data_IF_593785615865
#
_entry.id   IF_593785615865
#
_cell.length_a   1.000
_cell.length_b   1.000
_cell.length_c   1.000
_cell.angle_alpha   90.00
_cell.angle_beta   90.00
_cell.angle_gamma   90.00
#
_symmetry.space_group_name_H-M   'P 1'
#
loop_
_entity.id
_entity.type
_entity.pdbx_description
1 polymer ?
#
# COMPACT_ATOMS: atom_id res chain seq x y z
N UNK A 1 -14.67 27.28 -7.91
CA UNK A 1 -13.72 26.35 -8.62
C UNK A 1 -12.36 25.93 -7.65
N UNK A 2 -12.50 24.93 -7.35
CA UNK A 2 -11.05 24.31 -6.26
C UNK A 2 -10.09 24.32 -7.30
N UNK A 3 -8.87 24.49 -6.75
CA UNK A 3 -7.32 24.42 -7.02
C UNK A 3 -6.81 23.18 -6.59
N UNK A 4 -6.25 22.45 -7.76
CA UNK A 4 -5.75 21.40 -7.54
C UNK A 4 -3.96 21.22 -7.99
N UNK A 5 -3.11 20.94 -7.13
CA UNK A 5 -1.97 21.12 -7.59
C UNK A 5 -1.06 19.74 -8.13
N UNK A 6 -0.58 19.29 -9.33
CA UNK A 6 0.51 18.54 -9.64
C UNK A 6 1.67 18.28 -9.04
N UNK A 7 2.39 18.16 -8.07
CA UNK A 7 3.80 18.02 -7.72
C UNK A 7 5.02 17.15 -8.75
N UNK A 8 4.16 15.45 -9.40
CA UNK A 8 5.04 15.26 -10.06
C UNK A 8 3.91 15.29 -11.77
N UNK A 9 4.63 14.28 -12.60
CA UNK A 9 3.46 13.59 -13.37
C UNK A 9 2.96 12.86 -13.34
N UNK A 10 1.69 13.16 -12.74
CA UNK A 10 0.01 12.05 -12.59
C UNK A 10 -0.14 12.01 -14.06
N UNK A 11 -0.84 10.59 -13.97
CA UNK A 11 -1.13 10.37 -15.24
C UNK A 11 -2.40 10.83 -15.38
N UNK A 12 -2.71 11.24 -17.05
CA UNK A 12 -3.76 12.21 -17.48
C UNK A 12 -4.98 11.20 -17.13
N UNK A 13 -5.24 9.86 -17.70
CA UNK A 13 -6.64 9.02 -17.11
C UNK A 13 -6.76 9.48 -15.82
N UNK A 14 -5.82 9.71 -14.51
CA UNK A 14 -6.36 10.06 -13.43
C UNK A 14 -6.70 11.07 -13.49
N UNK A 15 -6.26 12.55 -13.95
CA UNK A 15 -6.69 14.11 -13.47
C UNK A 15 -8.07 14.17 -14.29
N UNK A 16 -8.08 13.18 -15.69
CA UNK A 16 -9.35 13.51 -16.52
C UNK A 16 -10.84 12.78 -15.28
N UNK A 17 -10.82 12.28 -14.10
CA UNK A 17 -11.73 11.76 -13.20
C UNK A 17 -12.31 13.25 -12.39
N UNK A 18 -11.64 14.44 -12.43
CA UNK A 18 -11.69 15.34 -11.95
C UNK A 18 -12.29 16.49 -12.64
N UNK A 19 -13.74 16.77 -12.88
CA UNK A 19 -14.51 17.72 -13.62
C UNK A 19 -13.93 18.84 -14.05
N UNK A 20 -13.39 19.42 -14.79
CA UNK A 20 -12.74 20.86 -15.37
C UNK A 20 -13.73 21.69 -14.61
N UNK A 21 -15.12 21.41 -14.82
CA UNK A 21 -15.64 22.88 -14.25
C UNK A 21 -15.94 22.83 -12.68
N UNK A 22 -15.39 22.08 -11.88
CA UNK A 22 -15.10 21.77 -10.65
C UNK A 22 -13.81 22.59 -10.12
N UNK A 23 -12.80 21.76 -11.46
CA UNK A 23 -11.39 21.89 -10.49
C UNK A 23 -10.60 22.67 -11.66
N UNK A 24 -9.56 23.18 -10.83
CA UNK A 24 -8.36 24.20 -11.57
C UNK A 24 -7.83 23.34 -11.21
N UNK A 25 -6.61 22.28 -12.06
CA UNK A 25 -5.60 21.49 -12.38
C UNK A 25 -4.18 22.26 -13.02
N UNK A 26 -3.08 21.65 -12.14
CA UNK A 26 -2.05 22.11 -12.64
C UNK A 26 -1.17 22.00 -11.87
N UNK A 27 0.43 22.21 -12.35
CA UNK A 27 1.42 22.02 -11.91
C UNK A 27 1.81 23.41 -10.91
N UNK A 28 1.68 24.29 -11.44
CA UNK A 28 1.50 25.90 -10.68
C UNK A 28 0.24 26.30 -10.66
N UNK A 29 -0.36 26.17 -9.08
CA UNK A 29 -2.23 26.85 -9.37
C UNK A 29 -1.71 27.51 -7.68
N UNK A 30 -2.46 28.74 -7.65
CA UNK A 30 -2.28 29.54 -6.42
C UNK A 30 -3.27 28.69 -5.21
N UNK A 31 -3.01 29.03 -4.08
CA UNK A 31 -3.29 28.61 -2.93
C UNK A 31 -4.28 27.02 -3.43
N UNK A 32 -3.36 26.11 -3.28
CA UNK A 32 -3.80 24.67 -3.69
C UNK A 32 -4.72 24.34 -2.40
N UNK A 33 -6.42 23.62 -2.63
CA UNK A 33 -6.95 22.85 -1.86
C UNK A 33 -6.69 21.59 -1.80
N UNK A 34 -6.09 21.13 -2.73
CA UNK A 34 -5.33 19.68 -3.25
C UNK A 34 -4.30 19.49 -3.64
N UNK A 35 -3.70 18.61 -2.90
CA UNK A 35 -2.25 18.46 -3.88
C UNK A 35 -2.49 16.63 -4.23
N UNK A 36 -1.90 16.44 -5.64
CA UNK A 36 -1.91 15.47 -6.03
C UNK A 36 -0.15 14.96 -6.25
N UNK A 37 0.66 13.72 -5.40
CA UNK A 37 1.73 13.52 -5.38
C UNK A 37 2.15 12.09 -6.05
N UNK A 38 3.32 11.69 -6.51
CA UNK A 38 4.08 10.56 -6.53
C UNK A 38 5.00 10.55 -5.78
N UNK A 39 6.37 10.92 -6.04
CA UNK A 39 7.61 10.72 -5.74
C UNK A 39 7.94 11.71 -4.75
N UNK A 40 7.46 13.55 -5.17
CA UNK A 40 8.09 14.56 -4.92
C UNK A 40 8.25 14.43 -3.31
N UNK A 41 9.41 14.72 -2.84
CA UNK A 41 9.61 15.47 -1.44
C UNK A 41 9.04 16.11 -0.84
N UNK A 42 7.59 16.11 -0.14
CA UNK A 42 6.98 17.51 0.71
C UNK A 42 7.69 17.64 2.65
N UNK A 43 8.79 16.65 2.75
CA UNK A 43 9.30 16.90 4.23
C UNK A 43 9.22 17.97 4.80
N UNK A 44 9.76 19.16 3.78
CA UNK A 44 10.04 20.30 4.13
C UNK A 44 9.23 21.77 3.75
N UNK A 45 8.44 20.90 3.10
CA UNK A 45 7.05 21.76 2.43
C UNK A 45 6.14 22.73 3.54
N UNK A 46 5.97 23.69 3.09
CA UNK A 46 5.20 24.29 3.64
C UNK A 46 3.95 24.36 2.94
N UNK A 47 2.75 24.31 3.76
CA UNK A 47 1.45 24.46 3.24
C UNK A 47 0.78 25.95 3.30
N UNK A 48 -0.29 26.11 2.60
CA UNK A 48 -0.93 27.38 2.92
C UNK A 48 -2.27 26.77 3.31
N UNK A 49 -2.79 27.95 4.32
CA UNK A 49 -4.13 27.40 4.81
C UNK A 49 -5.46 26.82 4.35
N UNK A 50 -5.29 26.55 2.92
CA UNK A 50 -6.62 26.51 2.25
C UNK A 50 -6.03 24.65 1.65
N UNK A 51 -5.26 24.42 1.65
CA UNK A 51 -5.02 22.80 1.44
C UNK A 51 -5.92 22.16 2.55
N UNK A 52 -6.52 21.24 2.01
CA UNK A 52 -7.48 20.40 2.97
C UNK A 52 -7.24 19.07 2.43
N UNK A 53 -6.36 18.72 2.38
CA UNK A 53 -6.14 17.17 1.16
C UNK A 53 -4.90 16.98 0.02
N UNK A 54 -4.10 16.22 0.57
CA UNK A 54 -2.98 15.44 -0.70
C UNK A 54 -3.46 13.92 -0.71
N UNK A 55 -3.23 13.80 -2.17
CA UNK A 55 -3.66 12.24 -2.41
C UNK A 55 -2.19 11.77 -3.42
N UNK A 56 -1.81 10.63 -2.41
CA UNK A 56 -0.32 10.12 -3.02
C UNK A 56 -0.80 8.93 -4.10
N UNK A 57 -0.45 9.22 -5.32
CA UNK A 57 -0.83 7.98 -6.44
C UNK A 57 0.45 6.89 -5.91
N UNK A 58 0.15 6.27 -5.03
CA UNK A 58 0.49 5.01 -4.50
C UNK A 58 0.48 4.84 -3.16
N UNK A 59 0.82 3.81 -3.15
CA UNK A 59 0.82 2.61 -1.24
C UNK A 59 1.77 3.48 -0.26
N UNK A 60 2.91 3.70 -0.44
CA UNK A 60 3.96 4.20 0.40
C UNK A 60 3.87 5.67 0.40
N UNK A 61 3.88 6.38 1.98
CA UNK A 61 4.26 8.04 2.23
C UNK A 61 5.18 8.38 3.00
N UNK A 62 6.15 7.97 2.85
CA UNK A 62 7.55 8.12 3.63
C UNK A 62 7.61 9.42 3.10
N UNK A 63 7.50 10.29 1.91
CA UNK A 63 7.71 11.52 1.43
C UNK A 63 6.91 12.50 1.65
N UNK A 64 5.65 12.32 2.61
CA UNK A 64 4.79 13.84 3.08
C UNK A 64 4.96 13.24 4.72
N UNK A 65 5.21 14.72 5.20
CA UNK A 65 5.07 15.25 6.69
C UNK A 65 3.84 14.26 7.70
N UNK A 66 3.46 13.32 8.04
CA UNK A 66 2.08 13.11 7.92
C UNK A 66 1.82 13.73 9.49
N UNK A 67 2.75 13.66 10.51
CA UNK A 67 2.42 14.31 11.37
C UNK A 67 1.78 15.94 11.54
N UNK A 68 2.52 16.60 10.60
CA UNK A 68 2.60 17.79 10.26
C UNK A 68 0.78 18.47 9.37
N UNK A 69 0.97 17.46 8.79
CA UNK A 69 -0.44 17.04 8.13
C UNK A 69 -1.80 17.34 8.96
N UNK A 70 -1.98 15.94 9.60
CA UNK A 70 -2.38 15.56 11.05
C UNK A 70 -2.59 16.85 11.36
N UNK A 71 -1.49 17.59 12.17
CA UNK A 71 -2.14 18.45 13.14
C UNK A 71 -2.34 19.76 12.92
N UNK A 72 -2.55 20.35 11.12
CA UNK A 72 -2.91 20.99 10.55
C UNK A 72 -4.38 20.58 9.52
N UNK A 73 -4.75 19.83 10.26
CA UNK A 73 -6.03 19.11 9.89
C UNK A 73 -6.33 18.79 8.08
N UNK A 74 -5.04 18.46 7.78
CA UNK A 74 -5.09 18.12 6.39
C UNK A 74 -4.87 16.13 6.11
N UNK A 75 -6.18 15.89 5.05
CA UNK A 75 -6.45 14.30 4.83
C UNK A 75 -4.75 14.15 4.25
N UNK A 76 -4.69 12.96 4.39
CA UNK A 76 -2.77 12.52 3.91
C UNK A 76 -4.36 11.12 2.96
N UNK A 77 -4.19 11.28 1.84
CA UNK A 77 -4.95 9.60 0.96
C UNK A 77 -3.25 9.07 0.41
N UNK A 78 -3.79 7.50 0.72
CA UNK A 78 -2.47 6.72 -0.22
C UNK A 78 -3.45 5.81 -0.95
N UNK A 79 -3.17 4.69 -1.67
CA UNK A 79 -4.01 3.79 -2.96
C UNK A 79 -3.49 2.59 -3.28
N UNK A 80 -3.59 2.00 -1.81
CA UNK A 80 -3.43 0.85 -1.43
C UNK A 80 -4.44 -0.39 -2.48
N UNK A 81 -3.74 -1.09 -2.71
CA UNK A 81 -3.85 -2.30 -4.05
C UNK A 81 -4.05 -1.48 -5.34
N UNK A 82 -3.99 -0.73 -5.79
CA UNK A 82 -4.20 -0.03 -6.97
C UNK A 82 -2.89 -0.89 -7.87
N UNK A 83 -1.61 -0.92 -7.39
CA UNK A 83 -0.67 -1.35 -8.11
C UNK A 83 -0.95 -3.30 -7.77
N UNK A 84 -1.55 -3.84 -7.28
CA UNK A 84 -1.29 -5.11 -6.90
C UNK A 84 -1.21 -5.92 -7.96
N UNK A 85 -1.98 -5.74 -9.41
CA UNK A 85 -1.78 -6.53 -9.96
C UNK A 85 -0.47 -6.61 -10.49
N UNK A 86 0.59 -5.28 -10.90
CA UNK A 86 1.55 -5.44 -11.09
C UNK A 86 2.78 -6.05 -10.19
N UNK A 87 2.22 -6.31 -8.84
CA UNK A 87 2.91 -6.58 -7.60
C UNK A 87 2.66 -8.20 -7.80
N UNK A 88 1.59 -8.54 -8.00
CA UNK A 88 1.52 -10.41 -8.71
C UNK A 88 1.84 -10.52 -9.33
N UNK A 89 2.32 -10.19 -10.83
CA UNK A 89 3.00 -10.48 -11.91
C UNK A 89 4.11 -10.26 -11.56
N UNK A 90 4.96 -9.31 -10.73
CA UNK A 90 6.46 -9.58 -10.71
C UNK A 90 6.91 -10.59 -9.56
N UNK A 91 5.33 -11.13 -9.02
CA UNK A 91 5.73 -12.49 -7.31
C UNK A 91 5.64 -13.76 -8.34
N UNK A 92 4.99 -13.56 -9.59
CA UNK A 92 4.59 -15.08 -10.50
C UNK A 92 6.51 -14.98 -10.98
N UNK A 93 6.76 -13.97 -11.69
CA UNK A 93 7.85 -13.88 -12.32
C UNK A 93 9.31 -14.45 -11.13
N UNK A 94 8.86 -13.80 -9.81
CA UNK A 94 10.13 -13.99 -9.30
C UNK A 94 9.90 -15.33 -8.44
N UNK A 95 9.07 -16.27 -8.61
CA UNK A 95 8.28 -17.40 -7.79
C UNK A 95 9.53 -18.68 -9.61
N UNK A 96 9.56 -18.41 -10.66
CA UNK A 96 9.91 -18.86 -11.59
C UNK A 96 11.50 -18.80 -11.61
N UNK A 97 11.98 -17.42 -11.36
CA UNK A 97 13.78 -16.94 -11.07
C UNK A 97 14.21 -18.01 -9.81
N UNK A 98 13.49 -17.93 -8.75
CA UNK A 98 13.68 -18.56 -7.74
C UNK A 98 13.36 -20.30 -7.98
N UNK A 99 13.10 -20.81 -9.05
CA UNK A 99 12.75 -22.18 -9.24
C UNK A 99 13.56 -22.63 -10.17
N UNK A 100 14.44 -22.23 -11.19
CA UNK A 100 15.56 -22.32 -12.05
C UNK A 100 16.70 -21.19 -12.44
N UNK A 101 17.72 -21.44 -12.15
CA UNK A 101 18.79 -20.08 -12.24
C UNK A 101 18.97 -19.91 -13.92
N UNK A 102 17.90 -19.11 -14.03
CA UNK A 102 17.42 -18.38 -15.43
C UNK A 102 18.53 -17.02 -15.77
N UNK A 103 18.86 -16.36 -14.55
CA UNK A 103 19.34 -15.18 -14.72
C UNK A 103 21.71 -15.52 -15.20
N UNK A 104 21.14 -16.58 -14.17
CA UNK A 104 22.90 -17.18 -14.41
C UNK A 104 23.07 -17.56 -15.43
N UNK A 105 22.06 -18.74 -16.39
CA UNK A 105 21.99 -18.93 -17.63
C UNK A 105 22.16 -17.88 -18.33
N UNK A 106 21.47 -16.60 -18.46
CA UNK A 106 21.64 -15.44 -19.71
C UNK A 106 22.70 -15.21 -19.01
N UNK A 107 23.27 -14.53 -18.15
CA UNK A 107 24.89 -14.05 -17.97
C UNK A 107 25.93 -15.29 -18.37
N UNK A 108 26.20 -16.11 -18.26
CA UNK A 108 26.94 -17.21 -19.15
C UNK A 108 26.41 -17.39 -20.96
N UNK A 109 25.51 -17.32 -21.15
CA UNK A 109 25.17 -17.67 -22.66
C UNK A 109 25.57 -16.05 -22.94
N UNK A 110 25.73 -15.11 -22.63
CA UNK A 110 26.09 -13.79 -23.06
C UNK A 110 28.05 -13.56 -23.31
N UNK A 111 28.55 -14.79 -22.26
CA UNK A 111 29.89 -15.10 -22.16
C UNK A 111 29.87 -15.49 -23.66
N UNK A 112 29.31 -16.17 -24.19
CA UNK A 112 29.37 -16.96 -25.56
C UNK A 112 30.14 -16.54 -26.65
N UNK A 113 29.87 -15.02 -26.94
CA UNK A 113 29.47 -14.28 -28.11
C UNK A 113 30.67 -14.31 -29.11
N UNK A 114 31.79 -14.90 -28.63
CA UNK A 114 32.74 -14.90 -29.08
C UNK A 114 33.23 -16.93 -29.86
N UNK A 115 32.38 -17.48 -28.74
CA UNK A 115 32.71 -18.94 -29.17
C UNK A 115 31.81 -19.14 -30.61
N UNK A 116 33.00 -20.08 -31.78
CA UNK A 116 32.30 -20.21 -32.77
C UNK A 116 31.18 -21.50 -33.02
N UNK A 117 31.31 -22.59 -31.90
CA UNK A 117 30.88 -23.22 -31.68
C UNK A 117 29.97 -22.70 -30.41
N UNK A 118 29.23 -22.13 -30.34
CA UNK A 118 28.30 -21.44 -29.00
C UNK A 118 26.95 -22.44 -28.83
N UNK A 119 26.64 -22.71 -30.18
CA UNK A 119 25.39 -23.71 -29.63
C UNK A 119 25.43 -25.17 -29.11
N UNK A 120 26.66 -25.77 -29.62
CA UNK A 120 27.36 -27.05 -28.87
C UNK A 120 27.85 -26.82 -27.12
N UNK A 121 28.31 -25.67 -27.19
CA UNK A 121 28.65 -25.33 -25.46
C UNK A 121 27.39 -24.86 -24.67
N UNK A 122 26.21 -24.39 -24.86
CA UNK A 122 24.90 -24.56 -24.61
C UNK A 122 24.74 -25.84 -24.50
N UNK A 123 24.51 -26.59 -25.39
CA UNK A 123 23.56 -27.50 -25.26
C UNK A 123 24.46 -28.56 -24.04
N UNK A 124 25.65 -28.54 -24.04
CA UNK A 124 26.58 -29.71 -23.27
C UNK A 124 26.47 -29.27 -21.90
N UNK A 125 26.14 -27.78 -22.00
CA UNK A 125 26.16 -27.21 -20.12
C UNK A 125 25.00 -26.87 -19.59
N UNK A 126 23.61 -26.50 -20.14
CA UNK A 126 22.48 -26.46 -19.90
C UNK A 126 22.03 -26.94 -18.52
N UNK A 127 22.78 -28.34 -18.58
CA UNK A 127 22.52 -28.72 -16.84
C UNK A 127 22.60 -27.82 -16.08
N UNK A 128 23.93 -27.30 -15.93
CA UNK A 128 24.09 -26.15 -14.44
C UNK A 128 23.10 -25.23 -14.41
N UNK A 129 22.19 -25.10 -15.06
CA UNK A 129 21.34 -23.96 -14.54
C UNK A 129 19.68 -24.48 -14.72
N UNK A 130 19.40 -26.26 -14.62
CA UNK A 130 18.75 -26.35 -13.90
C UNK A 130 17.88 -26.52 -12.99
N UNK A 131 16.97 -26.85 -12.82
CA UNK A 131 16.05 -26.08 -11.86
C UNK A 131 14.62 -27.30 -11.76
N UNK A 132 13.77 -26.73 -10.86
CA UNK A 132 12.40 -27.98 -10.27
C UNK A 132 11.43 -26.95 -11.17
N UNK A 133 10.66 -27.21 -11.48
CA UNK A 133 8.92 -26.73 -11.76
C UNK A 133 8.53 -26.59 -10.27
N UNK A 134 7.29 -25.44 -10.26
CA UNK A 134 6.97 -24.96 -9.02
C UNK A 134 5.40 -25.93 -8.55
N UNK A 135 5.00 -26.75 -9.85
CA UNK A 135 3.42 -27.50 -9.80
C UNK A 135 3.99 -28.43 -9.06
N UNK A 136 2.31 -28.68 -7.85
CA UNK A 136 2.47 -29.44 -7.08
C UNK A 136 3.42 -29.13 -5.48
N UNK A 137 4.25 -28.17 -5.71
CA UNK A 137 4.78 -27.35 -4.95
C UNK A 137 3.93 -26.62 -4.05
N UNK A 138 4.50 -26.39 -2.58
CA UNK A 138 3.49 -25.48 -2.04
C UNK A 138 4.02 -24.22 -1.75
N UNK A 139 2.79 -23.37 -2.03
CA UNK A 139 3.63 -21.94 -1.55
C UNK A 139 3.07 -21.36 0.04
N UNK A 140 3.34 -20.69 0.67
CA UNK A 140 3.42 -19.99 1.81
C UNK A 140 3.66 -18.37 1.26
N UNK A 141 2.11 -18.21 1.91
CA UNK A 141 1.42 -16.73 1.76
C UNK A 141 1.50 -16.31 2.87
N UNK A 142 2.62 -15.03 3.36
CA UNK A 142 2.00 -14.53 4.65
C UNK A 142 1.87 -13.10 3.87
N UNK A 143 0.57 -12.68 4.71
CA UNK A 143 -0.33 -11.59 4.46
C UNK A 143 -1.08 -11.97 3.49
N UNK A 144 -2.38 -11.80 3.56
CA UNK A 144 -3.72 -12.38 2.32
C UNK A 144 -4.31 -11.22 1.76
N UNK A 145 -3.35 -9.51 1.99
CA UNK A 145 -4.29 -8.41 1.70
C UNK A 145 -4.80 -8.40 0.28
N UNK A 146 -4.68 -6.88 -0.25
CA UNK A 146 -4.69 -6.88 -1.58
C UNK A 146 -3.94 -7.62 -2.48
N UNK A 147 -2.28 -8.08 -2.57
CA UNK A 147 -1.60 -8.22 -3.24
C UNK A 147 -1.32 -9.83 -2.86
N UNK A 148 -1.21 -10.28 -1.86
CA UNK A 148 -1.19 -11.74 -1.19
C UNK A 148 -2.04 -12.53 -1.62
N UNK A 149 -3.43 -12.42 -1.67
CA UNK A 149 -4.45 -13.00 -2.38
C UNK A 149 -4.56 -13.49 -3.48
N UNK A 150 -4.20 -11.93 -4.47
CA UNK A 150 -3.65 -12.14 -5.87
C UNK A 150 -2.79 -13.31 -6.26
N UNK A 151 -1.84 -13.52 -5.38
CA UNK A 151 -0.62 -14.04 -5.69
C UNK A 151 -0.71 -15.62 -5.01
N UNK A 152 -1.43 -15.90 -3.79
CA UNK A 152 -2.62 -16.78 -4.08
C UNK A 152 -3.37 -17.66 -4.65
N UNK A 153 -4.01 -17.17 -5.53
CA UNK A 153 -5.18 -17.37 -6.37
C UNK A 153 -4.49 -17.30 -7.21
N UNK A 154 -3.47 -16.85 -8.27
CA UNK A 154 -2.75 -17.12 -9.06
C UNK A 154 -1.41 -18.54 -8.89
N UNK A 155 -1.25 -18.59 -8.01
CA UNK A 155 -0.24 -20.34 -7.71
C UNK A 155 -1.24 -20.95 -7.54
N UNK A 156 -2.15 -21.20 -7.43
CA UNK A 156 -3.68 -21.97 -7.43
C UNK A 156 -3.80 -22.59 -8.89
N UNK A 157 -3.89 -21.51 -9.45
CA UNK A 157 -4.17 -21.53 -11.47
C UNK A 157 -2.88 -22.26 -11.88
N UNK A 158 -1.41 -21.55 -11.15
CA UNK A 158 -0.56 -22.36 -11.85
C UNK A 158 -0.37 -23.93 -11.05
N UNK A 159 -1.00 -24.81 -10.48
CA UNK A 159 -0.67 -25.64 -10.19
C UNK A 159 -0.19 -26.30 -8.31
N UNK A 160 0.38 -24.88 -8.00
CA UNK A 160 0.61 -24.76 -6.42
C UNK A 160 -0.46 -25.30 -5.33
N UNK A 161 0.11 -25.96 -4.61
CA UNK A 161 -0.48 -26.18 -2.96
C UNK A 161 -0.61 -24.60 -2.51
N UNK A 162 -1.37 -24.27 -1.75
CA UNK A 162 -1.08 -22.80 -1.14
C UNK A 162 -1.61 -22.87 0.34
N UNK A 163 -0.75 -22.22 0.93
CA UNK A 163 -1.22 -21.86 2.45
C UNK A 163 -0.89 -20.95 2.61
N UNK A 164 -1.85 -20.19 3.32
CA UNK A 164 -1.69 -18.58 3.69
C UNK A 164 -2.24 -18.31 5.33
N UNK A 165 -1.32 -17.48 5.74
CA UNK A 165 -2.01 -16.76 7.19
C UNK A 165 -1.75 -15.16 7.25
N UNK A 166 -2.96 -14.81 7.48
CA UNK A 166 -3.63 -13.38 7.81
C UNK A 166 -4.14 -12.60 9.31
N UNK A 167 -3.44 -12.89 10.15
CA UNK A 167 -4.45 -12.58 11.22
C UNK A 167 -5.30 -11.57 11.25
N UNK A 168 -5.09 -10.38 10.13
CA UNK A 168 -6.05 -9.03 10.10
C UNK A 168 -6.79 -9.40 8.79
N UNK A 169 -7.05 -10.62 8.70
CA UNK A 169 -7.79 -10.86 7.04
C UNK A 169 -9.32 -10.10 7.13
N UNK A 170 -9.64 -9.72 6.52
CA UNK A 170 -10.71 -9.19 6.32
C UNK A 170 -12.43 -10.40 5.42
N UNK A 171 -13.54 -10.00 5.61
CA UNK A 171 -14.46 -10.74 5.59
C UNK A 171 -14.19 -10.77 3.54
N UNK A 172 -14.52 -9.45 3.26
CA UNK A 172 -14.06 -9.16 1.90
C UNK A 172 -13.35 -9.70 1.37
N UNK A 173 -11.99 -9.78 1.53
CA UNK A 173 -10.72 -10.25 1.38
C UNK A 173 -10.68 -11.77 1.65
N UNK A 174 -11.74 -12.35 2.03
CA UNK A 174 -11.71 -14.16 2.35
C UNK A 174 -12.76 -14.62 1.18
N UNK A 175 -13.94 -13.73 1.05
CA UNK A 175 -14.41 -14.11 -0.07
C UNK A 175 -14.04 -13.90 -1.41
N UNK A 176 -12.53 -13.16 -1.50
CA UNK A 176 -12.02 -13.11 -3.04
C UNK A 176 -10.89 -14.24 -3.11
N UNK A 177 -10.47 -15.34 -2.00
CA UNK A 177 -9.45 -16.14 -2.27
C UNK A 177 -10.26 -17.44 -3.06
N UNK A 178 -9.53 -18.12 -3.02
CA UNK A 178 -9.96 -19.53 -3.91
C UNK A 178 -9.99 -20.66 -2.82
N UNK A 179 -11.09 -21.38 -3.21
CA UNK A 179 -11.43 -22.39 -1.82
C UNK A 179 -10.50 -23.59 -1.64
N UNK A 180 -9.57 -23.41 -2.49
CA UNK A 180 -8.12 -24.89 -2.40
C UNK A 180 -7.40 -23.98 -1.60
N UNK A 181 -7.40 -22.65 -0.90
CA UNK A 181 -6.05 -22.22 -0.29
C UNK A 181 -6.15 -22.78 1.39
N UNK A 182 -4.99 -22.97 1.78
CA UNK A 182 -5.58 -23.84 3.19
C UNK A 182 -5.00 -22.28 3.88
N UNK A 183 -6.06 -22.29 5.13
CA UNK A 183 -5.77 -21.49 5.87
C UNK A 183 -4.58 -22.08 6.98
N UNK A 184 -3.91 -21.21 7.15
CA UNK A 184 -2.91 -21.63 8.40
C UNK A 184 -3.10 -20.46 9.67
N UNK A 185 -3.29 -21.40 10.99
CA UNK A 185 -3.65 -20.30 12.22
C UNK A 185 -2.26 -19.56 12.61
N UNK A 186 -1.02 -19.25 11.90
CA UNK A 186 0.13 -19.06 12.37
C UNK A 186 1.27 -19.18 11.12
N UNK A 187 2.07 -18.24 11.53
CA UNK A 187 2.78 -18.29 10.28
C UNK A 187 4.25 -19.18 10.63
N UNK A 188 4.12 -19.66 11.39
CA UNK A 188 5.09 -20.81 12.02
C UNK A 188 4.37 -22.21 11.13
N UNK A 189 3.14 -22.18 10.76
CA UNK A 189 2.33 -23.24 9.94
C UNK A 189 2.66 -23.71 8.86
N UNK A 190 2.73 -22.47 8.13
CA UNK A 190 3.18 -22.26 6.92
C UNK A 190 4.77 -22.19 6.70
N UNK A 191 5.68 -21.31 7.83
CA UNK A 191 7.12 -21.86 7.47
C UNK A 191 7.39 -23.45 7.09
N UNK A 192 6.72 -24.44 8.31
CA UNK A 192 6.60 -25.94 7.99
C UNK A 192 6.75 -26.72 6.83
N UNK A 193 5.75 -25.92 6.29
CA UNK A 193 5.45 -27.07 4.92
C UNK A 193 5.66 -26.47 3.68
N UNK A 194 6.18 -25.08 3.89
CA UNK A 194 6.36 -24.58 2.49
C UNK A 194 7.65 -24.66 1.92
N UNK A 195 7.48 -25.18 0.54
CA UNK A 195 8.86 -24.80 -0.29
C UNK A 195 9.35 -23.28 -1.09
N UNK A 196 8.18 -22.49 -0.79
CA UNK A 196 8.19 -21.32 -1.52
C UNK A 196 7.38 -20.51 -0.53
N UNK A 197 7.77 -19.17 -0.03
CA UNK A 197 7.43 -18.24 1.23
C UNK A 197 7.56 -16.75 0.28
N UNK A 198 5.93 -16.28 0.06
CA UNK A 198 6.09 -14.89 -0.39
C UNK A 198 5.68 -14.09 0.60
N UNK A 199 6.30 -12.66 0.72
CA UNK A 199 5.66 -12.16 2.50
C UNK A 199 5.08 -10.52 1.56
N UNK A 200 3.30 -10.11 1.87
CA UNK A 200 2.86 -9.35 1.43
C UNK A 200 2.22 -8.77 3.06
N UNK A 201 3.30 -8.47 3.72
CA UNK A 201 2.62 -7.68 5.12
C UNK A 201 3.40 -6.53 4.79
N UNK A 202 2.55 -5.35 5.73
CA UNK A 202 3.70 -3.72 6.14
C UNK A 202 4.94 -4.22 7.02
N UNK A 203 5.87 -2.93 6.76
CA UNK A 203 6.83 -3.19 8.10
C UNK A 203 6.34 -2.15 8.71
N UNK A 204 6.00 -3.12 10.29
CA UNK A 204 5.69 -2.33 11.28
C UNK A 204 6.48 -3.00 12.29
N UNK A 205 6.14 -2.89 13.84
CA UNK A 205 7.54 -2.89 14.73
C UNK A 205 7.00 -4.34 14.83
N UNK A 206 6.35 -4.91 15.14
CA UNK A 206 5.68 -6.71 14.81
C UNK A 206 6.43 -7.17 13.84
N UNK A 207 6.40 -6.52 12.48
CA UNK A 207 6.86 -7.59 11.24
C UNK A 207 8.00 -7.00 10.96
N UNK A 208 8.95 -6.36 11.43
CA UNK A 208 10.39 -6.12 11.14
C UNK A 208 11.11 -6.92 11.62
N UNK A 209 12.08 -7.60 10.56
CA UNK A 209 13.17 -8.49 11.07
C UNK A 209 12.41 -9.74 11.23
N UNK A 210 11.67 -10.23 10.54
CA UNK A 210 9.68 -11.29 11.23
C UNK A 210 10.92 -12.71 10.37
N UNK A 211 11.64 -12.57 9.26
CA UNK A 211 12.51 -13.20 8.55
C UNK A 211 13.81 -13.50 9.30
N UNK A 212 13.99 -14.69 9.84
CA UNK A 212 15.88 -14.36 10.59
C UNK A 212 15.70 -15.69 10.79
N UNK A 213 17.30 -15.92 11.48
CA UNK A 213 17.83 -17.46 11.73
C UNK A 213 16.87 -18.43 12.44
N UNK A 214 16.16 -17.40 13.41
CA UNK A 214 15.24 -18.74 14.51
C UNK A 214 13.66 -19.04 13.57
N UNK A 215 13.12 -18.38 12.52
CA UNK A 215 11.76 -18.61 12.02
C UNK A 215 12.47 -19.20 10.93
N UNK A 216 14.01 -18.95 10.21
CA UNK A 216 14.37 -19.59 8.83
C UNK A 216 14.88 -21.32 9.34
N UNK A 217 15.24 -21.51 10.69
CA UNK A 217 15.45 -23.00 11.25
C UNK A 217 14.44 -23.87 11.25
N UNK A 218 13.23 -23.36 11.71
CA UNK A 218 11.89 -23.99 11.19
C UNK A 218 11.65 -24.54 9.97
N UNK A 219 11.63 -23.40 9.11
CA UNK A 219 11.40 -24.03 7.69
C UNK A 219 12.13 -25.29 6.85
N UNK A 220 11.44 -25.54 5.84
CA UNK A 220 12.32 -26.64 4.76
C UNK A 220 13.81 -25.79 4.74
N UNK A 221 14.55 -27.27 4.76
CA UNK A 221 16.09 -27.30 4.03
C UNK A 221 15.44 -26.82 2.47
N UNK A 222 16.44 -26.00 2.07
CA UNK A 222 16.15 -25.50 0.82
C UNK A 222 15.10 -24.71 0.19
N UNK A 223 14.70 -24.19 0.87
CA UNK A 223 13.35 -23.04 1.02
C UNK A 223 13.60 -21.90 -0.48
N UNK A 224 12.71 -21.35 -0.42
CA UNK A 224 12.96 -20.21 -1.34
C UNK A 224 12.14 -19.09 -1.37
N UNK A 225 12.78 -18.11 -0.71
CA UNK A 225 11.93 -16.91 0.20
C UNK A 225 11.72 -15.41 -1.20
N UNK A 226 10.68 -14.95 -1.34
CA UNK A 226 10.04 -14.20 -2.16
C UNK A 226 9.93 -12.44 -1.30
N UNK A 227 10.43 -11.77 -1.51
CA UNK A 227 10.00 -10.36 -0.45
C UNK A 227 10.10 -9.08 -1.47
N UNK A 228 8.68 -8.91 -2.07
CA UNK A 228 8.53 -7.73 -2.92
C UNK A 228 7.75 -6.65 -2.23
N UNK A 229 8.04 -6.65 -0.65
CA UNK A 229 7.43 -5.56 0.35
C UNK A 229 7.32 -5.23 0.85
N UNK A 230 8.66 -5.04 1.79
CA UNK A 230 10.03 -4.20 2.67
C UNK A 230 11.37 -4.98 2.57
N UNK A 231 12.24 -4.20 2.49
CA UNK A 231 13.53 -4.69 3.30
C UNK A 231 13.60 -5.03 4.75
N UNK A 232 13.60 -4.29 5.58
CA UNK A 232 13.22 -4.36 6.79
C UNK A 232 12.33 -5.42 7.36
N UNK A 233 11.91 -6.10 6.26
CA UNK A 233 11.06 -7.83 7.07
C UNK A 233 12.21 -8.69 7.09
N UNK A 234 13.14 -8.54 6.56
CA UNK A 234 14.20 -9.44 6.28
C UNK A 234 15.70 -9.01 6.88
N UNK A 235 15.79 -10.06 7.54
CA UNK A 235 16.96 -9.17 8.66
C UNK A 235 18.30 -9.96 7.39
N UNK A 236 19.19 -9.27 6.62
CA UNK A 236 19.73 -9.72 5.83
C UNK A 236 20.93 -10.87 6.27
N UNK A 237 21.92 -9.98 7.14
CA UNK A 237 22.67 -10.63 7.44
C UNK A 237 22.22 -12.56 7.85
N UNK A 238 21.54 -12.52 8.58
CA UNK A 238 20.79 -13.80 9.07
C UNK A 238 20.48 -14.72 6.95
N UNK A 239 19.99 -13.70 6.66
CA UNK A 239 19.91 -14.40 5.36
C UNK A 239 21.19 -14.69 4.43
N UNK A 240 21.75 -13.90 4.59
CA UNK A 240 23.03 -14.13 4.06
C UNK A 240 23.71 -15.58 4.39
N UNK A 241 23.65 -16.05 5.84
CA UNK A 241 24.64 -17.21 6.36
C UNK A 241 23.28 -17.86 6.02
N UNK A 242 21.29 -18.04 5.89
CA UNK A 242 20.85 -19.21 5.15
C UNK A 242 21.04 -19.37 3.81
N UNK A 243 21.61 -19.03 2.94
CA UNK A 243 21.99 -18.78 1.80
C UNK A 243 23.43 -19.59 1.55
N UNK A 244 24.61 -19.06 2.39
CA UNK A 244 25.61 -19.78 2.42
C UNK A 244 25.65 -21.31 2.86
N UNK A 245 24.95 -21.61 4.04
CA UNK A 245 24.40 -22.94 4.33
C UNK A 245 23.71 -23.84 3.82
N UNK A 246 22.69 -23.44 2.53
CA UNK A 246 21.86 -24.15 1.74
C UNK A 246 20.38 -24.48 2.56
N UNK A 247 20.13 -23.40 3.51
CA UNK A 247 18.77 -23.39 4.21
C UNK A 247 17.92 -22.68 3.64
N UNK A 248 18.16 -21.36 3.31
CA UNK A 248 17.50 -20.81 1.75
C UNK A 248 18.53 -21.09 0.13
N UNK A 249 17.84 -21.83 -0.51
CA UNK A 249 18.12 -22.20 -1.92
C UNK A 249 18.68 -20.54 -2.49
N UNK A 250 17.32 -19.59 -2.52
CA UNK A 250 17.19 -18.55 -3.19
C UNK A 250 15.97 -17.74 -2.39
N UNK A 251 16.83 -16.38 -2.59
CA UNK A 251 16.17 -14.87 -2.19
C UNK A 251 16.11 -14.25 -2.82
N UNK A 252 14.84 -14.10 -3.46
CA UNK A 252 14.30 -13.10 -4.29
C UNK A 252 13.49 -11.87 -3.93
N UNK A 253 14.24 -10.87 -4.24
CA UNK A 253 13.96 -9.46 -3.61
C UNK A 253 13.89 -8.44 -4.55
N UNK A 254 13.13 -7.20 -4.71
CA UNK A 254 12.96 -5.58 -5.02
C UNK A 254 13.55 -5.12 -4.38
N UNK A 255 14.05 -5.01 -3.34
CA UNK A 255 14.74 -4.03 -2.26
C UNK A 255 16.07 -4.36 -2.65
N UNK A 256 17.24 -4.03 -3.45
CA UNK A 256 18.60 -4.27 -3.56
C UNK A 256 18.87 -3.15 -2.09
N UNK A 257 19.57 -4.01 -1.14
CA UNK A 257 20.34 -3.81 0.00
C UNK A 257 22.23 -3.77 -0.18
N UNK A 258 23.08 -2.95 0.26
CA UNK A 258 24.23 -3.02 -0.19
C UNK A 258 25.00 -4.47 0.06
N UNK A 259 24.42 -4.80 1.37
CA UNK A 259 24.65 -6.25 1.89
C UNK A 259 25.07 -7.59 0.79
N UNK A 260 23.46 -7.38 0.20
CA UNK A 260 23.26 -7.95 -0.46
C UNK A 260 23.40 -8.56 -2.09
N UNK A 261 24.10 -7.33 -2.23
CA UNK A 261 24.69 -7.01 -3.57
C UNK A 261 25.65 -8.27 -3.92
N UNK A 262 25.85 -9.42 -5.00
CA UNK A 262 26.65 -10.28 -5.12
C UNK A 262 26.88 -11.30 -4.64
N UNK A 263 25.71 -12.05 -3.17
CA UNK A 263 25.49 -12.82 -2.64
C UNK A 263 25.08 -14.17 -3.65
N UNK A 264 25.91 -15.22 -3.68
CA UNK A 264 25.60 -16.15 -4.50
C UNK A 264 23.91 -16.32 -3.48
N UNK A 265 22.69 -17.28 -4.51
CA UNK A 265 21.68 -17.40 -4.48
C UNK A 265 20.44 -16.27 -3.94
N UNK A 266 21.17 -14.97 -3.70
CA UNK A 266 20.20 -13.30 -3.72
C UNK A 266 19.86 -13.62 -5.61
N UNK A 267 18.74 -12.85 -5.31
CA UNK A 267 18.40 -12.27 -7.24
C UNK A 267 17.73 -10.83 -6.54
N UNK A 268 18.23 -10.06 -6.74
CA UNK A 268 17.84 -8.31 -6.07
C UNK A 268 17.48 -7.83 -7.98
N UNK A 269 16.34 -7.73 -7.62
CA UNK A 269 15.64 -6.01 -9.14
C UNK A 269 15.11 -5.32 -8.21
N UNK A 270 15.67 -4.62 -9.46
CA UNK A 270 15.22 -2.56 -8.79
C UNK A 270 13.83 -2.92 -8.72
N UNK A 271 13.37 -1.76 -7.43
CA UNK A 271 11.77 -2.07 -7.29
C UNK A 271 10.98 -1.27 -8.12
N UNK A 272 10.62 -2.56 -8.85
CA UNK A 272 9.97 -2.87 -10.16
C UNK A 272 8.22 -3.48 -9.73
N UNK A 273 8.12 -3.46 -8.61
CA UNK A 273 6.53 -4.05 -8.22
C UNK A 273 5.67 -3.36 -8.89
N UNK A 274 5.71 -2.07 -8.40
CA UNK A 274 4.47 -1.02 -8.67
C UNK A 274 4.94 -0.20 -9.97
N UNK A 275 6.17 -0.75 -10.98
CA UNK A 275 6.64 0.58 -12.11
C UNK A 275 6.03 -0.38 -13.35
N UNK A 276 4.68 -0.09 -13.69
CA UNK A 276 4.06 -0.70 -14.85
C UNK A 276 3.07 0.39 -14.98
N UNK A 277 2.46 0.93 -16.61
CA UNK A 277 1.72 2.16 -17.03
C UNK A 277 0.98 1.73 -15.90
N UNK A 278 0.14 0.69 -16.46
CA UNK A 278 -1.70 0.45 -15.36
C UNK A 278 -1.37 0.64 -14.43
N UNK A 279 -0.19 0.43 -13.59
CA UNK A 279 -0.29 0.39 -11.65
C UNK A 279 0.01 1.94 -11.63
N UNK A 280 0.66 2.81 -12.63
CA UNK A 280 0.55 3.76 -12.45
C UNK A 280 -0.68 5.00 -12.75
N UNK A 281 -1.59 4.56 -13.82
CA UNK A 281 -2.92 4.89 -14.00
C UNK A 281 -4.05 4.52 -12.91
N UNK A 282 -3.93 3.08 -12.72
CA UNK A 282 -4.82 2.87 -11.72
C UNK A 282 -4.43 4.08 -10.44
N UNK A 283 -3.06 4.24 -9.62
CA UNK A 283 -2.82 5.01 -8.58
C UNK A 283 -3.42 6.46 -8.87
N UNK A 284 -3.49 6.90 -10.32
CA UNK A 284 -3.62 8.01 -10.31
C UNK A 284 -5.22 8.36 -10.54
N UNK A 285 -6.02 6.97 -10.84
CA UNK A 285 -7.26 7.20 -10.65
C UNK A 285 -7.47 6.85 -9.57
N UNK A 286 -7.34 6.11 -8.68
CA UNK A 286 -7.49 6.21 -7.48
C UNK A 286 -7.35 7.58 -6.18
N UNK A 287 -6.44 8.08 -6.68
CA UNK A 287 -5.99 9.17 -6.13
C UNK A 287 -6.94 10.75 -6.49
N UNK A 288 -7.21 10.50 -7.56
CA UNK A 288 -8.44 11.61 -8.17
C UNK A 288 -9.87 11.34 -7.67
N UNK A 289 -10.22 9.85 -7.99
CA UNK A 289 -11.71 9.80 -7.37
C UNK A 289 -11.74 10.03 -5.80
N UNK A 290 -10.34 9.32 -4.58
CA UNK A 290 -10.67 10.23 -3.29
C UNK A 290 -10.55 11.53 -2.93
N UNK A 291 -9.88 12.37 -3.70
CA UNK A 291 -9.32 13.33 -3.67
C UNK A 291 -11.06 14.38 -3.91
N UNK A 292 -11.82 13.48 -4.74
CA UNK A 292 -12.79 14.19 -5.49
C UNK A 292 -13.96 14.29 -4.38
N UNK A 293 -13.99 12.86 -3.64
CA UNK A 293 -15.22 12.28 -2.73
C UNK A 293 -15.16 13.31 -1.34
N UNK A 294 -13.90 13.51 -1.06
CA UNK A 294 -13.22 13.94 -0.19
C UNK A 294 -13.66 15.53 -0.35
N UNK A 295 -12.90 16.32 -1.45
CA UNK A 295 -13.15 17.95 -1.46
C UNK A 295 -15.17 17.90 -1.74
N UNK A 296 -15.46 16.91 -2.45
CA UNK A 296 -17.68 17.35 -2.55
C UNK A 296 -18.39 16.93 -1.76
N UNK A 297 -17.70 15.64 -0.69
CA UNK A 297 -18.58 15.39 -0.38
C UNK A 297 -17.84 15.07 1.36
N UNK A 298 -16.92 15.24 1.81
CA UNK A 298 -15.90 14.94 2.99
C UNK A 298 -16.02 13.47 3.32
N UNK A 299 -16.24 12.53 2.48
CA UNK A 299 -15.67 11.15 2.69
C UNK A 299 -14.25 10.89 2.56
N UNK A 300 -13.77 9.92 3.90
CA UNK A 300 -12.29 9.81 3.79
C UNK A 300 -12.47 8.49 3.73
N UNK A 301 -11.73 8.00 2.39
CA UNK A 301 -11.45 6.25 2.30
C UNK A 301 -10.13 5.93 2.20
N UNK A 302 -9.15 5.20 2.83
CA UNK A 302 -7.57 4.92 2.65
C UNK A 302 -6.74 6.19 3.05
N UNK A 303 -7.40 7.02 3.94
CA UNK A 303 -6.25 7.77 4.65
C UNK A 303 -5.64 7.10 5.44
N UNK A 304 -4.20 7.81 5.67
CA UNK A 304 -3.62 7.09 6.06
C UNK A 304 -2.93 7.77 7.98
N UNK A 305 -3.68 9.00 7.44
CA UNK A 305 -3.64 10.19 9.10
C UNK A 305 -5.34 10.47 9.80
N UNK A 306 -6.27 9.72 9.25
CA UNK A 306 -7.09 10.41 9.50
C UNK A 306 -8.39 9.03 9.38
N UNK A 307 -9.46 8.47 10.33
CA UNK A 307 -10.06 7.11 10.48
C UNK A 307 -10.66 7.26 8.87
N UNK A 308 -10.95 6.22 8.59
CA UNK A 308 -11.70 6.08 7.28
C UNK A 308 -13.75 6.22 7.83
N UNK A 309 -13.87 7.71 7.16
CA UNK A 309 -15.44 7.76 7.23
C UNK A 309 -15.92 8.27 6.11
N UNK A 310 -17.22 7.42 5.68
CA UNK A 310 -18.12 7.69 5.09
C UNK A 310 -19.58 7.72 4.77
N UNK A 311 -20.82 8.30 4.80
CA UNK A 311 -21.69 8.33 4.85
C UNK A 311 -22.78 9.12 3.67
N UNK A 312 -23.65 8.65 3.14
CA UNK A 312 -24.39 9.40 2.06
C UNK A 312 -25.21 10.22 2.49
N UNK A 313 -25.10 11.29 2.10
CA UNK A 313 -25.43 13.47 2.14
C UNK A 313 -26.83 13.10 2.38
N UNK A 314 -27.51 13.66 3.35
CA UNK A 314 -28.93 13.68 3.81
C UNK A 314 -28.66 15.46 4.94
N UNK A 315 -30.03 15.31 4.55
CA UNK A 315 -30.78 17.25 5.35
C UNK A 315 -29.99 18.30 4.05
N UNK A 316 -30.09 19.77 4.75
CA UNK A 316 -29.42 20.94 4.03
C UNK A 316 -28.03 20.88 3.61
N UNK A 317 -27.35 20.59 4.60
CA UNK A 317 -26.01 20.75 4.53
C UNK A 317 -25.26 19.77 5.40
N UNK A 318 -24.16 19.61 5.19
CA UNK A 318 -23.10 18.66 5.72
C UNK A 318 -21.98 19.20 6.64
N UNK A 319 -21.78 19.04 7.84
CA UNK A 319 -20.74 19.37 8.66
C UNK A 319 -19.43 18.48 8.77
N UNK A 320 -18.65 18.87 8.52
CA UNK A 320 -17.38 17.39 8.43
C UNK A 320 -16.28 18.82 9.12
N UNK A 321 -16.19 17.99 10.45
CA UNK A 321 -14.87 17.93 11.78
C UNK A 321 -14.09 17.43 11.55
N UNK A 322 -12.90 17.70 11.68
CA UNK A 322 -11.37 16.94 11.81
C UNK A 322 -11.45 17.42 13.07
N UNK A 323 -10.83 16.72 14.15
CA UNK A 323 -10.28 17.02 15.34
C UNK A 323 -9.62 16.01 16.18
N UNK A 324 -9.20 16.09 17.55
CA UNK A 324 -8.16 15.49 18.54
C UNK A 324 -9.67 13.85 18.94
N UNK A 325 -8.89 12.96 19.27
CA UNK A 325 -9.53 11.98 20.24
C UNK A 325 -9.63 12.33 21.64
N UNK A 326 -10.24 13.11 21.81
CA UNK A 326 -10.23 13.41 23.35
C UNK A 326 -11.82 13.16 24.21
N UNK A 327 -11.83 12.68 25.59
CA UNK A 327 -13.06 12.92 25.92
C UNK A 327 -14.49 14.15 25.88
N UNK A 328 -15.26 13.70 25.60
CA UNK A 328 -16.42 14.97 25.50
C UNK A 328 -16.59 15.87 24.15
N UNK A 329 -15.49 15.37 23.22
CA UNK A 329 -15.47 16.28 22.00
C UNK A 329 -17.09 16.23 21.85
N UNK A 330 -17.30 15.15 21.48
CA UNK A 330 -18.50 15.48 20.44
C UNK A 330 -19.95 16.10 21.47
N UNK A 331 -19.57 15.72 22.66
CA UNK A 331 -20.89 16.85 23.75
C UNK A 331 -20.66 17.99 23.13
N UNK A 332 -19.72 18.85 22.97
CA UNK A 332 -18.58 20.24 22.62
C UNK A 332 -19.57 20.62 21.34
N UNK A 333 -19.34 19.75 20.20
CA UNK A 333 -19.82 20.13 18.77
C UNK A 333 -21.18 19.89 18.59
N UNK A 334 -22.08 18.35 19.39
CA UNK A 334 -23.29 18.40 19.59
C UNK A 334 -23.63 19.28 19.79
N UNK A 335 -23.52 20.17 21.65
CA UNK A 335 -24.17 21.62 21.61
C UNK A 335 -23.92 22.47 20.94
N UNK A 336 -22.48 22.59 20.24
CA UNK A 336 -22.65 24.13 19.15
C UNK A 336 -24.21 23.75 17.75
N UNK A 337 -24.36 22.86 17.61
CA UNK A 337 -25.70 22.47 16.59
C UNK A 337 -26.39 22.90 17.34
N UNK A 338 -26.99 22.11 18.66
CA UNK A 338 -28.17 22.83 19.07
C UNK A 338 -28.39 23.82 19.65
N UNK A 339 -27.14 25.23 20.09
CA UNK A 339 -27.00 26.47 20.35
C UNK A 339 -27.98 27.28 18.67
N UNK A 340 -26.90 26.92 17.82
CA UNK A 340 -27.68 26.98 16.52
C UNK A 340 -28.86 26.80 15.65
N UNK A 341 -29.33 25.86 16.73
CA UNK A 341 -30.73 25.91 16.32
C UNK A 341 -30.61 24.46 15.40
N UNK A 342 -30.01 23.85 14.53
CA UNK A 342 -29.38 22.80 13.88
C UNK A 342 -30.06 21.56 14.21
N UNK A 343 -30.97 20.72 13.28
CA UNK A 343 -31.32 19.27 13.50
C UNK A 343 -30.15 18.20 12.81
N UNK A 344 -29.76 17.75 13.65
CA UNK A 344 -28.75 16.34 13.37
C UNK A 344 -30.08 15.26 12.54
N UNK A 345 -29.92 15.10 11.17
CA UNK A 345 -30.01 14.04 10.73
C UNK A 345 -29.54 12.62 10.91
N UNK A 346 -28.01 12.88 10.46
CA UNK A 346 -27.01 11.86 10.24
C UNK A 346 -25.86 12.26 11.55
N UNK A 347 -25.48 11.17 12.21
CA UNK A 347 -24.05 11.88 12.22
C UNK A 347 -22.85 10.53 12.54
N UNK A 348 -21.74 10.62 12.16
CA UNK A 348 -20.93 9.69 11.98
C UNK A 348 -19.44 10.09 12.76
N UNK A 349 -19.12 9.20 13.50
CA UNK A 349 -18.12 9.45 14.71
C UNK A 349 -16.23 8.44 13.87
N UNK A 350 -15.64 8.14 14.10
CA UNK A 350 -14.53 7.66 13.68
C UNK A 350 -13.24 8.13 14.43
N UNK A 351 -12.03 7.04 15.03
CA UNK A 351 -11.42 8.11 16.02
C UNK A 351 -10.03 6.72 15.30
N UNK A 352 -8.58 7.19 15.12
CA UNK A 352 -7.51 6.46 14.67
C UNK A 352 -6.31 7.26 15.55
N UNK A 353 -6.26 6.25 16.86
CA UNK A 353 -5.47 6.72 17.35
C UNK A 353 -5.74 8.27 18.42
N UNK A 354 -4.83 9.44 18.11
CA UNK A 354 -5.06 10.53 18.33
C UNK A 354 -5.81 11.56 17.86
N UNK A 355 -6.18 11.02 16.74
CA UNK A 355 -6.97 11.94 15.43
C UNK A 355 -8.31 11.23 15.39
N UNK A 356 -9.41 11.94 15.14
CA UNK A 356 -10.95 11.67 14.94
C UNK A 356 -11.71 12.71 13.52
N UNK A 357 -12.45 11.99 12.93
CA UNK A 357 -13.15 12.67 12.11
C UNK A 357 -14.85 12.60 12.84
N UNK A 358 -15.47 13.39 12.63
CA UNK A 358 -17.00 13.65 12.45
C UNK A 358 -17.69 14.07 11.08
N UNK A 359 -18.21 12.94 11.06
CA UNK A 359 -20.00 14.46 9.98
C UNK A 359 -20.78 14.07 10.28
N UNK A 360 -21.66 15.19 10.36
CA UNK A 360 -22.87 15.69 10.63
C UNK A 360 -23.65 16.00 9.20
N UNK A 361 -24.68 15.52 8.70
CA UNK A 361 -25.58 16.00 8.12
C UNK A 361 -26.81 16.71 9.07
N UNK A 362 -27.20 18.04 8.53
CA UNK A 362 -27.59 18.74 9.57
C UNK A 362 -28.78 19.43 8.64
N UNK A 363 -30.59 19.58 9.16
CA UNK A 363 -31.60 20.47 8.36
C UNK A 363 -31.42 21.95 9.28
N UNK A 364 -31.51 22.72 8.44
CA UNK A 364 -32.07 24.25 8.53
C UNK A 364 -31.10 25.30 8.35
N UNK A 365 -31.18 26.50 8.41
CA UNK A 365 -30.43 27.60 8.11
C UNK A 365 -29.07 27.42 8.59
N UNK A 366 -28.38 26.85 8.21
CA UNK A 366 -26.99 27.39 8.41
C UNK A 366 -26.16 28.64 8.67
N UNK A 367 -26.11 29.09 9.97
CA UNK A 367 -25.28 30.27 10.64
C UNK A 367 -24.14 30.49 9.91
N UNK A 368 -23.64 31.71 9.89
CA UNK A 368 -22.49 32.27 9.06
C UNK A 368 -20.89 32.40 9.92
N UNK A 369 -21.72 32.39 11.56
CA UNK A 369 -20.32 31.97 12.21
C UNK A 369 -20.28 30.61 12.92
N UNK A 370 -20.97 29.48 12.26
CA UNK A 370 -21.22 28.14 12.68
C UNK A 370 -19.65 27.50 12.11
N UNK A 371 -18.64 27.90 11.57
CA UNK A 371 -17.58 27.21 11.27
C UNK A 371 -16.59 27.69 12.11
N UNK A 372 -16.30 29.19 12.68
CA UNK A 372 -15.86 29.60 13.21
C UNK A 372 -16.12 28.97 14.94
N UNK A 373 -17.17 29.07 15.21
CA UNK A 373 -17.49 28.85 16.58
C UNK A 373 -17.28 27.07 16.98
N UNK A 374 -17.22 26.67 15.88
CA UNK A 374 -16.36 25.05 16.07
C UNK A 374 -15.16 24.88 15.91
N UNK A 375 -15.05 25.84 15.08
CA UNK A 375 -13.18 25.86 15.04
C UNK A 375 -12.62 26.72 16.21
N UNK A 376 -13.08 27.31 17.11
CA UNK A 376 -12.53 27.91 18.27
C UNK A 376 -13.03 26.72 19.25
N UNK A 377 -13.62 25.80 19.37
CA UNK A 377 -13.60 24.77 20.44
C UNK A 377 -11.82 23.58 20.81
N UNK A 378 -11.56 23.96 21.86
CA UNK A 378 -10.56 23.04 21.82
C UNK A 378 -10.30 21.72 21.29
N UNK A 379 -9.04 21.04 20.94
CA UNK A 379 -8.98 20.05 20.18
C UNK A 379 -9.97 19.91 18.51
N UNK A 380 -10.49 20.97 18.23
CA UNK A 380 -10.96 21.02 16.63
C UNK A 380 -9.65 21.45 15.85
N UNK A 381 -9.49 20.71 14.74
CA UNK A 381 -8.19 20.96 13.70
C UNK A 381 -8.33 21.61 12.62
N UNK A 382 -9.73 21.12 12.15
CA UNK A 382 -10.59 22.13 10.91
C UNK A 382 -11.48 21.70 10.78
N UNK A 383 -12.52 22.37 10.64
CA UNK A 383 -13.97 22.57 10.06
C UNK A 383 -14.44 22.70 8.76
N UNK A 384 -15.20 22.56 8.48
CA UNK A 384 -15.89 22.40 6.51
C UNK A 384 -17.17 22.09 6.53
N UNK A 385 -18.15 22.90 6.35
CA UNK A 385 -19.34 23.23 5.66
C UNK A 385 -19.45 22.83 4.15
N UNK A 386 -20.39 21.85 3.54
CA UNK A 386 -20.38 21.60 2.07
C UNK A 386 -21.54 21.38 1.71
#
# INVERSE_FOLDING_TARGET
>A
MKNIQLLNKIAKIGTDKLDPALYNIGAEVAAPEGIMVRSANMLDMDFNPELLAIARAGAGVNNIPLDKCTSEGIVVFNTPGANANGVKELAVCALLLASRDIVGGIEWVNTLKDDADAAKTVEKNKSKFAGNEIQGKTLGVIGLGAIGGLVANIAVRLGMKVVGCDPFLSVDAAWNLNHNITHAASYEEVYKVADYITIHVPATADTKGMINASTMAGMKDGVKIINLSRDSLVKSADMIEALASGKVSRYVTDFATPELIGVKGAILIPHLGASTEESEDNCAVMAALQMDDYLQNGNIKNSVNFPAVAMPRSGDARICVLHENVPGILTKLTAVMADEGLNIENMTNKSRGNAAYTIFDVTGAIPAALEADLTALEAVLRVRVI
#
